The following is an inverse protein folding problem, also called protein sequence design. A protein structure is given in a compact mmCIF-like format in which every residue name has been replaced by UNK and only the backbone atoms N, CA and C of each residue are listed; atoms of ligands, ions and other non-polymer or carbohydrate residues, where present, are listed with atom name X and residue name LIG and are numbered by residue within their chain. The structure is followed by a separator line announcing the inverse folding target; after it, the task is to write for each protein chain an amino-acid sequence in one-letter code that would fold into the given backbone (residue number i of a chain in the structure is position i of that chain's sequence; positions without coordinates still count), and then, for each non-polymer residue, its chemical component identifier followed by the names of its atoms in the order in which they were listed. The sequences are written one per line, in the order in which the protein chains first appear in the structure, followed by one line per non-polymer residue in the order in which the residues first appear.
data_IF_470238250447
#
_entry.id   IF_470238250447
#
_cell.length_a   1.000
_cell.length_b   1.000
_cell.length_c   1.000
_cell.angle_alpha   90.00
_cell.angle_beta   90.00
_cell.angle_gamma   90.00
#
_symmetry.space_group_name_H-M   'P 1'
#
loop_
_entity.id
_entity.type
_entity.pdbx_description
1 polymer ?
#
# COMPACT_ATOMS: atom_id res chain seq x y z
N UNK A 1 -15.37 6.59 2.33
CA UNK A 1 -15.78 6.52 1.15
C UNK A 1 -15.81 7.79 0.20
N UNK A 2 -15.88 8.53 0.17
CA UNK A 2 -15.91 9.97 -0.43
C UNK A 2 -14.26 10.13 -0.43
N UNK A 3 -13.70 9.86 0.08
CA UNK A 3 -12.09 10.26 -0.14
C UNK A 3 -11.48 8.81 -1.13
N UNK A 4 -11.79 7.86 -1.08
CA UNK A 4 -11.69 6.91 -2.19
C UNK A 4 -11.87 6.80 -3.42
N UNK A 5 -12.85 7.50 -3.76
CA UNK A 5 -13.60 8.16 -5.39
C UNK A 5 -12.33 9.07 -5.65
N UNK A 6 -11.71 10.22 -4.70
CA UNK A 6 -10.99 10.99 -5.62
C UNK A 6 -9.80 10.65 -5.34
N UNK A 7 -9.15 9.70 -4.18
CA UNK A 7 -8.11 9.18 -4.76
C UNK A 7 -7.33 8.52 -5.72
N UNK A 8 -8.79 7.55 -6.53
CA UNK A 8 -8.63 6.85 -7.68
C UNK A 8 -8.59 7.79 -8.75
N UNK A 9 -8.98 8.67 -8.55
CA UNK A 9 -9.27 9.67 -9.62
C UNK A 9 -7.49 10.31 -10.01
N UNK A 10 -7.06 10.96 -8.95
CA UNK A 10 -5.93 11.62 -8.97
C UNK A 10 -4.71 9.96 -9.55
N UNK A 11 -4.84 9.08 -8.80
CA UNK A 11 -3.84 7.83 -8.69
C UNK A 11 -3.84 7.67 -10.37
N UNK A 12 -5.36 7.54 -11.15
CA UNK A 12 -5.20 6.77 -12.39
C UNK A 12 -4.87 8.18 -13.50
N UNK A 13 -4.89 9.48 -13.16
CA UNK A 13 -4.89 10.37 -14.04
C UNK A 13 -3.02 10.39 -13.97
N UNK A 14 -2.25 10.20 -12.45
CA UNK A 14 -0.48 10.30 -12.53
C UNK A 14 -0.27 9.26 -13.32
N UNK A 15 -0.75 7.83 -12.82
CA UNK A 15 -0.34 6.89 -13.43
C UNK A 15 -0.81 6.61 -15.18
N UNK A 16 -1.59 7.70 -15.60
CA UNK A 16 -1.45 7.48 -17.25
C UNK A 16 -0.40 8.30 -18.02
N UNK A 17 0.18 9.39 -16.92
CA UNK A 17 0.89 10.45 -17.35
C UNK A 17 2.47 9.43 -17.09
N UNK A 18 2.66 8.44 -16.54
CA UNK A 18 3.77 7.66 -15.52
C UNK A 18 3.82 6.85 -17.18
N UNK A 19 2.56 6.23 -17.44
CA UNK A 19 2.88 5.27 -18.18
C UNK A 19 3.23 5.68 -19.83
N UNK A 20 2.52 7.05 -19.76
CA UNK A 20 3.18 7.45 -21.51
C UNK A 20 4.56 7.88 -21.51
N UNK A 21 5.29 8.50 -20.31
CA UNK A 21 6.51 8.36 -19.62
C UNK A 21 7.70 7.45 -19.77
N UNK A 22 7.18 6.27 -19.69
CA UNK A 22 7.35 5.16 -19.36
C UNK A 22 8.45 5.07 -17.90
N UNK A 23 7.70 5.69 -16.91
CA UNK A 23 8.27 5.65 -15.72
C UNK A 23 7.79 5.85 -14.47
N UNK A 24 6.74 4.45 -14.51
CA UNK A 24 5.75 4.15 -13.83
C UNK A 24 6.09 3.58 -11.96
N UNK A 25 7.46 2.57 -12.42
CA UNK A 25 8.10 2.61 -10.81
C UNK A 25 8.75 3.54 -10.51
N UNK A 26 9.51 4.27 -11.28
CA UNK A 26 10.13 5.46 -10.49
C UNK A 26 8.92 6.69 -10.03
N UNK A 27 7.96 6.94 -10.53
CA UNK A 27 7.29 7.90 -9.95
C UNK A 27 6.41 6.98 -8.74
N UNK A 28 6.29 5.55 -8.55
CA UNK A 28 5.61 4.95 -7.57
C UNK A 28 6.65 5.17 -6.15
N UNK A 29 8.04 5.02 -6.47
CA UNK A 29 9.01 4.76 -5.64
C UNK A 29 9.07 6.64 -4.79
N UNK A 30 9.10 7.58 -5.71
CA UNK A 30 8.85 9.28 -5.55
C UNK A 30 7.92 9.48 -4.65
N UNK A 31 6.58 8.88 -5.23
CA UNK A 31 5.44 8.83 -4.07
C UNK A 31 5.55 8.09 -3.03
N UNK A 32 5.83 7.08 -3.02
CA UNK A 32 6.03 6.18 -1.62
C UNK A 32 7.32 7.04 -0.64
N UNK A 33 8.25 7.01 -0.99
CA UNK A 33 9.37 8.13 -0.59
C UNK A 33 8.69 9.09 -0.04
N UNK A 34 7.64 10.15 -0.13
CA UNK A 34 7.13 11.34 -0.24
C UNK A 34 5.97 11.30 1.29
N UNK A 35 5.22 10.04 0.59
CA UNK A 35 4.43 9.70 1.82
C UNK A 35 5.00 8.95 3.43
N UNK A 36 5.89 8.11 2.98
CA UNK A 36 6.84 7.70 4.17
C UNK A 36 7.12 9.26 5.10
N UNK A 37 8.25 10.38 4.44
CA UNK A 37 8.49 10.98 5.00
C UNK A 37 8.03 11.96 5.58
N UNK A 38 6.15 12.33 4.95
CA UNK A 38 4.89 12.71 6.06
C UNK A 38 4.52 12.25 7.06
N UNK A 39 4.66 10.61 6.92
CA UNK A 39 4.28 9.80 8.24
C UNK A 39 4.85 9.95 9.71
N UNK A 40 6.62 9.86 9.04
CA UNK A 40 7.87 9.85 9.64
C UNK A 40 7.93 11.08 10.88
N UNK A 41 7.40 12.16 10.06
CA UNK A 41 7.27 13.70 11.04
C UNK A 41 6.09 13.96 11.24
N UNK A 42 5.52 13.94 12.37
CA UNK A 42 4.56 14.29 12.59
C UNK A 42 4.13 15.80 12.51
N UNK A 43 5.14 16.69 12.54
CA UNK A 43 5.14 18.23 12.22
C UNK A 43 5.00 18.74 10.50
N UNK A 44 5.41 17.70 10.10
CA UNK A 44 4.56 18.27 8.70
C UNK A 44 3.52 17.61 8.10
N UNK A 45 3.23 16.70 8.56
CA UNK A 45 2.11 16.41 8.42
C UNK A 45 1.15 17.60 9.13
N UNK A 46 1.21 17.04 10.07
CA UNK A 46 0.45 18.55 10.96
C UNK A 46 0.14 19.93 10.10
N UNK A 47 1.63 20.44 9.38
CA UNK A 47 1.51 21.58 9.06
C UNK A 47 0.90 21.69 7.77
N UNK A 48 1.13 20.27 6.54
CA UNK A 48 0.35 20.29 5.28
C UNK A 48 -1.33 19.98 5.81
N UNK A 49 -1.70 19.81 6.43
CA UNK A 49 -3.39 19.07 7.02
C UNK A 49 -3.73 20.53 7.64
N UNK A 50 -3.24 21.18 8.69
CA UNK A 50 -3.51 22.29 9.06
C UNK A 50 -4.19 23.56 8.18
N UNK A 51 -5.59 23.62 8.18
CA UNK A 51 -5.66 24.64 7.20
C UNK A 51 -5.70 26.25 7.75
N UNK A 52 -5.16 26.39 9.04
CA UNK A 52 -4.52 27.80 9.34
C UNK A 52 -2.92 28.12 8.30
N UNK A 53 -2.49 27.36 7.74
CA UNK A 53 -1.39 27.36 6.94
C UNK A 53 -1.81 28.29 5.55
N UNK A 54 -1.13 29.38 5.02
CA UNK A 54 -1.71 29.64 3.32
C UNK A 54 -1.04 28.65 2.45
N UNK A 55 -1.58 28.42 1.23
CA UNK A 55 -1.44 27.74 0.19
C UNK A 55 0.07 28.15 0.29
N UNK A 56 0.15 29.31 -0.39
CA UNK A 56 1.38 29.79 -0.41
C UNK A 56 2.58 29.01 0.53
N UNK A 57 2.36 29.01 1.82
CA UNK A 57 3.25 29.03 2.56
C UNK A 57 3.83 27.22 2.36
N UNK A 58 2.95 26.76 2.53
CA UNK A 58 2.41 25.21 1.86
C UNK A 58 3.67 24.61 0.50
N UNK A 59 3.35 25.73 -0.65
CA UNK A 59 4.13 25.12 -1.53
C UNK A 59 5.41 26.31 -1.57
N UNK A 60 5.35 26.96 -0.42
CA UNK A 60 7.10 27.40 -0.83
C UNK A 60 7.73 26.09 0.27
N UNK A 61 7.36 25.37 1.11
CA UNK A 61 7.88 24.05 1.88
C UNK A 61 7.96 23.05 0.89
N UNK A 62 6.53 22.57 0.52
CA UNK A 62 7.33 21.31 -0.84
C UNK A 62 8.22 21.40 -1.44
N UNK A 63 8.14 22.67 -2.23
CA UNK A 63 9.05 23.50 -3.24
C UNK A 63 10.62 23.05 -2.89
N UNK A 64 10.80 23.12 -1.86
CA UNK A 64 12.58 23.25 -0.97
C UNK A 64 12.42 21.59 -0.45
N UNK A 65 11.47 21.04 -0.54
CA UNK A 65 11.67 18.97 0.24
C UNK A 65 11.99 18.83 -1.13
N UNK A 66 10.99 19.17 -2.33
CA UNK A 66 10.98 18.66 -4.15
C UNK A 66 12.52 18.28 -4.68
N UNK A 67 13.26 20.06 -4.37
CA UNK A 67 14.18 20.55 -4.47
C UNK A 67 15.37 19.23 -4.21
N UNK A 68 15.40 19.35 -2.69
CA UNK A 68 16.50 18.30 -1.86
C UNK A 68 16.31 17.15 -2.66
N UNK A 69 15.04 16.25 -2.51
CA UNK A 69 15.23 15.10 -2.58
C UNK A 69 15.06 14.55 -4.63
N UNK A 70 15.56 15.52 -5.26
CA UNK A 70 15.67 15.32 -6.41
C UNK A 70 14.65 14.73 -7.37
N UNK A 71 13.68 14.70 -6.86
CA UNK A 71 12.27 14.27 -7.38
C UNK A 71 11.83 14.52 -8.98
N UNK A 72 11.35 13.95 -9.72
CA UNK A 72 10.68 13.82 -11.32
C UNK A 72 9.94 15.44 -11.52
N UNK A 73 9.78 16.41 -12.43
CA UNK A 73 9.05 17.24 -12.58
C UNK A 73 7.81 16.53 -12.63
N UNK A 74 7.47 15.65 -12.83
CA UNK A 74 6.14 14.85 -13.01
C UNK A 74 5.71 14.91 -11.60
N UNK A 75 6.66 14.28 -10.67
CA UNK A 75 5.83 14.14 -9.65
C UNK A 75 5.88 15.09 -8.73
N UNK A 76 7.36 16.36 -8.74
CA UNK A 76 6.56 17.45 -7.98
C UNK A 76 5.90 18.29 -8.59
N UNK A 77 5.14 18.41 -9.95
CA UNK A 77 4.00 19.31 -10.56
C UNK A 77 2.81 18.82 -9.56
N UNK A 78 2.83 17.18 -9.55
CA UNK A 78 1.79 16.41 -8.74
C UNK A 78 1.53 16.75 -7.30
N UNK A 79 2.75 16.62 -6.44
CA UNK A 79 2.37 17.14 -5.08
C UNK A 79 2.20 18.37 -5.42
N UNK A 80 2.83 19.38 -5.98
CA UNK A 80 2.31 21.17 -5.86
C UNK A 80 0.75 20.84 -5.79
N UNK A 81 -0.27 20.27 -7.35
CA UNK A 81 -0.92 19.87 -7.46
C UNK A 81 -2.25 19.87 -6.07
N UNK A 82 -1.56 18.74 -5.58
CA UNK A 82 -2.22 18.38 -4.41
C UNK A 82 -2.01 19.13 -3.33
N UNK A 83 -1.44 19.89 -3.04
CA UNK A 83 -1.13 21.17 -1.76
C UNK A 83 -1.96 22.21 -2.39
N UNK A 84 -2.51 22.76 -3.38
CA UNK A 84 -2.87 23.70 -4.01
C UNK A 84 -3.80 23.67 -4.15
N UNK A 85 -4.57 22.16 -4.07
CA UNK A 85 -6.13 21.54 -4.19
C UNK A 85 -6.51 21.17 -2.69
N UNK A 86 -5.59 21.29 -1.55
CA UNK A 86 -5.70 21.08 0.15
C UNK A 86 -6.03 19.23 -0.38
N UNK A 87 -5.32 18.94 -1.03
CA UNK A 87 -5.93 17.21 -1.05
C UNK A 87 -4.36 16.17 -0.56
N UNK A 88 -3.77 16.55 0.09
CA UNK A 88 -2.64 16.21 0.47
C UNK A 88 -2.68 14.82 1.52
N UNK A 89 -3.50 15.44 2.09
CA UNK A 89 -4.58 14.36 3.40
C UNK A 89 -4.73 13.36 2.77
N UNK A 90 -5.13 13.07 1.36
CA UNK A 90 -5.39 11.66 0.66
C UNK A 90 -4.40 10.98 -0.04
N UNK A 91 -3.01 11.35 0.29
CA UNK A 91 -1.38 10.98 -0.44
C UNK A 91 -1.32 9.60 -0.17
N UNK A 92 -1.66 9.21 0.71
CA UNK A 92 -1.49 7.72 0.76
C UNK A 92 -2.26 6.77 0.42
N UNK A 93 -3.77 6.66 0.07
CA UNK A 93 -4.86 6.91 -0.34
C UNK A 93 -4.31 6.32 -2.05
N UNK A 94 -4.15 7.47 -2.38
CA UNK A 94 -3.26 7.68 -3.99
C UNK A 94 -2.31 6.73 -4.23
N UNK A 95 -1.22 6.97 -2.90
CA UNK A 95 -0.25 5.79 -3.27
C UNK A 95 -0.79 4.50 -3.49
N UNK A 96 -1.64 4.02 -2.46
CA UNK A 96 -2.32 2.92 -2.86
C UNK A 96 -2.93 2.39 -3.63
N UNK A 97 -3.93 3.33 -4.30
CA UNK A 97 -4.80 3.25 -5.58
C UNK A 97 -3.25 2.96 -6.91
N UNK A 98 -2.46 3.69 -6.79
CA UNK A 98 -1.76 4.09 -7.71
C UNK A 98 -0.79 2.56 -7.99
N UNK A 99 -0.35 1.91 -6.48
CA UNK A 99 0.70 0.90 -6.56
C UNK A 99 -0.41 -0.25 -7.00
N UNK A 100 -2.11 -0.26 -7.23
CA UNK A 100 -2.58 -1.49 -7.69
C UNK A 100 -2.61 -1.14 -8.98
N UNK A 101 -2.48 0.23 -10.18
CA UNK A 101 -2.49 0.43 -10.90
C UNK A 101 -1.30 -0.63 -11.89
N UNK A 102 -0.15 -0.08 -10.56
CA UNK A 102 0.80 -0.34 -10.98
C UNK A 102 1.42 -2.07 -11.20
N UNK A 103 0.90 -2.44 -10.29
CA UNK A 103 0.95 -3.99 -9.98
C UNK A 103 -0.16 -4.54 -11.62
N UNK A 104 -1.22 -4.44 -11.43
CA UNK A 104 -2.30 -5.05 -12.77
C UNK A 104 -1.50 -4.87 -14.16
N UNK A 105 -0.60 -3.49 -14.28
CA UNK A 105 -0.01 -3.23 -15.55
C UNK A 105 1.39 -4.49 -15.20
N UNK A 106 1.81 -4.05 -14.36
CA UNK A 106 3.02 -5.07 -14.65
C UNK A 106 2.80 -7.12 -13.95
N UNK A 107 1.16 -7.27 -14.21
CA UNK A 107 0.77 -8.33 -14.02
C UNK A 107 1.55 -8.99 -12.68
N UNK A 108 1.35 -8.48 -11.28
CA UNK A 108 2.05 -8.95 -9.89
C UNK A 108 0.45 -8.46 -9.28
N UNK A 109 1.16 -9.62 -7.92
CA UNK A 109 -0.21 -10.03 -7.04
C UNK A 109 1.32 -9.25 -5.66
N UNK A 110 0.60 -8.93 -4.78
CA UNK A 110 0.61 -8.64 -3.79
C UNK A 110 0.36 -9.59 -2.95
N UNK A 111 1.08 -10.74 -1.69
CA UNK A 111 0.09 -11.64 -0.93
C UNK A 111 1.13 -11.66 0.36
N UNK A 112 -0.09 -11.43 1.22
CA UNK A 112 0.67 -11.22 2.80
C UNK A 112 0.57 -12.32 3.57
N UNK A 113 1.63 -13.06 3.79
CA UNK A 113 1.71 -14.44 4.58
C UNK A 113 1.81 -14.12 6.21
N UNK A 114 0.89 -14.81 7.01
CA UNK A 114 1.62 -14.44 8.81
C UNK A 114 1.27 -16.15 9.30
N UNK A 115 2.54 -16.05 9.46
CA UNK A 115 2.53 -17.53 9.95
C UNK A 115 3.14 -17.48 11.78
N UNK A 116 3.13 -18.76 12.05
CA UNK A 116 3.09 -18.75 13.73
C UNK A 116 4.67 -18.83 14.03
N UNK A 117 5.30 -19.30 12.94
CA UNK A 117 7.01 -19.42 13.01
C UNK A 117 7.68 -19.40 12.18
N UNK A 118 8.86 -18.96 12.06
CA UNK A 118 9.61 -18.81 11.03
C UNK A 118 9.35 -19.64 9.97
N UNK A 119 9.15 -19.47 8.54
CA UNK A 119 8.49 -20.02 7.32
C UNK A 119 10.29 -20.42 6.86
N UNK A 120 10.33 -21.95 6.49
CA UNK A 120 11.43 -22.20 5.47
C UNK A 120 11.34 -21.72 3.74
N UNK A 121 12.76 -21.52 3.47
CA UNK A 121 12.55 -21.09 2.22
C UNK A 121 12.14 -22.15 1.50
N UNK A 122 12.04 -23.28 1.42
CA UNK A 122 11.40 -24.54 0.91
C UNK A 122 9.93 -24.60 0.53
N UNK A 123 8.91 -23.88 2.06
CA UNK A 123 7.62 -23.73 2.25
C UNK A 123 7.09 -22.14 1.46
N UNK A 124 8.56 -21.16 1.56
CA UNK A 124 8.17 -20.34 1.13
C UNK A 124 8.25 -20.46 -0.62
N UNK A 125 8.85 -20.83 -1.20
CA UNK A 125 8.96 -20.93 -2.11
C UNK A 125 7.47 -22.15 -3.03
N UNK A 126 7.01 -22.90 -2.48
CA UNK A 126 5.83 -23.90 -2.69
C UNK A 126 4.51 -22.81 -2.20
N UNK A 127 4.47 -22.06 -1.23
CA UNK A 127 3.41 -20.94 -1.13
C UNK A 127 3.55 -20.06 -2.09
N UNK A 128 4.47 -19.52 -3.09
CA UNK A 128 4.29 -19.15 -4.20
C UNK A 128 4.57 -19.68 -5.34
N UNK A 129 4.84 -20.42 -5.62
CA UNK A 129 4.47 -21.60 -7.11
C UNK A 129 2.91 -21.59 -6.64
N UNK A 130 1.83 -21.95 -5.70
CA UNK A 130 0.86 -22.33 -5.73
C UNK A 130 0.08 -21.18 -5.61
N UNK A 131 0.55 -19.79 -5.15
CA UNK A 131 -0.30 -18.58 -5.14
C UNK A 131 -0.22 -18.39 -6.97
N UNK A 132 1.09 -18.53 -7.56
CA UNK A 132 1.29 -18.02 -8.91
C UNK A 132 0.28 -18.39 -10.04
N UNK A 133 0.10 -20.12 -9.50
CA UNK A 133 -0.94 -20.88 -10.49
C UNK A 133 -2.50 -20.39 -10.12
N UNK A 134 -2.76 -20.18 -8.78
CA UNK A 134 -4.27 -19.87 -8.55
C UNK A 134 -4.63 -18.16 -9.08
N UNK A 135 -3.28 -17.46 -9.01
CA UNK A 135 -3.98 -15.96 -9.52
C UNK A 135 -3.52 -15.76 -11.15
N UNK A 136 -2.56 -16.30 -11.45
CA UNK A 136 -1.87 -16.22 -12.73
C UNK A 136 -1.19 -14.93 -13.06
N UNK A 137 -0.37 -14.39 -11.99
CA UNK A 137 -0.26 -13.44 -11.34
C UNK A 137 1.37 -13.69 -11.15
N UNK A 138 2.17 -13.21 -11.06
CA UNK A 138 3.81 -13.07 -10.43
C UNK A 138 3.54 -12.63 -9.40
N UNK A 139 4.05 -13.06 -8.04
CA UNK A 139 3.58 -13.40 -6.71
C UNK A 139 5.02 -12.53 -6.12
N UNK A 140 4.69 -11.48 -5.50
CA UNK A 140 5.52 -10.62 -4.65
C UNK A 140 4.91 -11.14 -2.97
N UNK A 141 5.69 -11.83 -2.31
CA UNK A 141 5.28 -12.61 -1.03
C UNK A 141 6.05 -11.50 0.26
N UNK A 142 5.25 -11.29 1.06
CA UNK A 142 5.49 -10.41 2.49
C UNK A 142 5.17 -11.39 3.11
N UNK A 143 5.88 -12.17 4.24
CA UNK A 143 6.18 -12.76 5.36
C UNK A 143 6.43 -12.39 6.86
N UNK A 144 5.35 -11.91 7.74
CA UNK A 144 5.13 -11.73 8.91
C UNK A 144 5.16 -12.83 9.62
N UNK A 145 6.14 -12.83 11.05
CA UNK A 145 5.29 -13.82 12.26
C UNK A 145 4.78 -13.15 13.37
N UNK A 146 3.46 -14.18 13.39
CA UNK A 146 2.49 -13.69 14.26
C UNK A 146 2.41 -15.29 15.62
N UNK A 147 3.04 -14.91 16.63
CA UNK A 147 2.51 -16.61 17.36
C UNK A 147 1.44 -16.60 18.21
N UNK A 148 0.65 -15.54 17.56
CA UNK A 148 -1.04 -15.94 18.44
C UNK A 148 -1.69 -16.56 17.41
N UNK A 149 -1.13 -16.89 15.91
CA UNK A 149 -1.66 -17.82 15.50
C UNK A 149 -1.75 -19.14 16.03
N UNK A 150 -0.60 -19.71 16.89
CA UNK A 150 -0.82 -20.83 17.28
C UNK A 150 0.37 -22.01 16.69
N UNK A 151 -0.55 -21.73 15.17
CA UNK A 151 0.18 -22.59 13.94
C UNK A 151 -0.18 -22.46 12.82
N UNK A 152 -0.01 -22.90 11.36
CA UNK A 152 -0.69 -22.75 10.44
C UNK A 152 -0.21 -21.49 9.83
N UNK A 153 -0.89 -21.02 8.70
CA UNK A 153 -0.60 -19.49 8.16
C UNK A 153 -2.19 -19.02 7.72
N UNK A 154 -2.41 -17.68 7.51
CA UNK A 154 -3.08 -16.95 7.08
C UNK A 154 -2.14 -16.23 5.55
N UNK A 155 -2.93 -16.49 4.93
CA UNK A 155 -2.43 -15.36 3.52
C UNK A 155 -3.39 -14.76 3.14
N UNK A 156 -3.21 -13.20 2.56
CA UNK A 156 -4.11 -12.28 2.22
C UNK A 156 -3.54 -12.28 0.77
N UNK A 157 -4.30 -12.24 0.12
CA UNK A 157 -4.20 -11.63 -1.52
C UNK A 157 -5.81 -10.58 -1.73
N UNK A 158 -4.79 -9.77 -1.58
CA UNK A 158 -5.78 -8.24 -2.06
C UNK A 158 -6.66 -7.94 -0.92
N UNK A 159 -7.83 -7.91 -1.71
CA UNK A 159 -9.40 -8.06 -0.48
C UNK A 159 -9.37 -9.73 0.09
N UNK A 160 -9.42 -10.45 -0.20
CA UNK A 160 -9.40 -11.97 0.00
C UNK A 160 -8.64 -12.72 0.77
N UNK A 161 -9.26 -13.29 2.46
CA UNK A 161 -8.00 -13.69 3.49
C UNK A 161 -8.47 -15.76 3.25
N UNK A 162 -7.75 -16.13 3.45
CA UNK A 162 -7.34 -17.48 3.50
C UNK A 162 -6.63 -18.11 4.53
N UNK A 163 -8.04 -18.09 5.73
CA UNK A 163 -7.02 -19.03 6.93
C UNK A 163 -6.92 -19.85 7.48
N UNK A 164 -6.01 -20.31 7.45
CA UNK A 164 -5.18 -21.75 7.86
C UNK A 164 -4.97 -22.28 9.14
N UNK A 165 -4.95 -20.88 9.55
CA UNK A 165 -4.62 -20.86 11.44
C UNK A 165 -5.11 -21.86 12.54
N UNK A 166 -4.27 -22.40 13.51
CA UNK A 166 -4.93 -23.33 13.95
C UNK A 166 -5.78 -22.71 15.17
N UNK A 167 -5.70 -21.57 15.60
CA UNK A 167 -6.25 -20.84 16.61
C UNK A 167 -7.95 -20.65 15.38
N UNK A 168 -7.97 -19.93 14.27
CA UNK A 168 -9.43 -20.70 13.99
C UNK A 168 -10.05 -21.72 13.66
N UNK A 169 -9.30 -22.57 13.43
CA UNK A 169 -10.01 -24.36 14.17
C UNK A 169 -10.59 -24.51 15.15
N UNK A 170 -9.50 -24.23 16.49
CA UNK A 170 -9.84 -24.53 17.53
C UNK A 170 -11.24 -23.85 17.95
N UNK A 171 -11.24 -22.30 17.38
CA UNK A 171 -12.39 -21.35 17.62
C UNK A 171 -13.94 -22.10 17.15
N UNK A 172 -13.65 -23.00 15.62
CA UNK A 172 -14.52 -22.86 14.97
C UNK A 172 -15.31 -24.23 15.42
N UNK A 173 -14.39 -25.64 15.94
CA UNK A 173 -14.77 -26.41 16.69
C UNK A 173 -15.71 -26.19 18.44
N UNK A 174 -14.68 -25.00 18.84
CA UNK A 174 -15.58 -23.98 19.79
C UNK A 174 -16.91 -23.94 19.79
N UNK A 175 -17.05 -23.13 18.79
CA UNK A 175 -18.12 -22.78 18.30
C UNK A 175 -19.53 -23.97 18.10
N UNK A 176 -19.21 -24.89 17.06
CA UNK A 176 -19.92 -26.34 17.18
C UNK A 176 -20.01 -27.18 18.72
N UNK A 177 -19.26 -27.02 19.61
CA UNK A 177 -19.77 -27.81 20.58
C UNK A 177 -20.51 -26.77 21.62
N UNK A 178 -20.73 -25.54 21.63
CA UNK A 178 -21.79 -24.50 22.16
C UNK A 178 -23.03 -24.69 21.38
N UNK A 179 -23.02 -25.00 20.10
CA UNK A 179 -24.53 -25.29 19.18
C UNK A 179 -25.35 -25.73 19.67
N UNK A 180 -24.15 -27.20 20.06
CA UNK A 180 -24.87 -28.42 20.22
C UNK A 180 -25.53 -28.27 21.65
N UNK A 181 -25.28 -27.87 22.91
CA UNK A 181 -25.81 -27.37 24.19
C UNK A 181 -26.69 -26.78 24.64
#
# INVERSE_FOLDING_TARGET
MIGSNIAKRYAMALFSIAQKEDRIEIIYNELKGFSSMLKESRDLEEFFVNPVFGTSDKSAVIGKILDRFGMSTTTSNFLNLLVDKRRIDILEQIEECYQKYMDDVLNKVRVSVKTAFPLSNELSVKIKEQMEGLTGKNVEMFIDEDPSLLGGVVIGVGDTLYDGSVKSQLNNIRGLIREEM
#
